data_IF_359222477143
#
_entry.id   IF_359222477143
#
_cell.length_a   1.000
_cell.length_b   1.000
_cell.length_c   1.000
_cell.angle_alpha   90.00
_cell.angle_beta   90.00
_cell.angle_gamma   90.00
#
_symmetry.space_group_name_H-M   'P 1'
#
loop_
_entity.id
_entity.type
_entity.pdbx_description
1 polymer ?
#
# COMPACT_ATOMS: atom_id res chain seq x y z
N UNK A 1 -18.43 -19.53 -0.60
CA UNK A 1 -18.23 -18.48 -1.18
C UNK A 1 -16.76 -18.44 -0.25
N UNK A 2 -15.68 -17.95 -0.72
CA UNK A 2 -14.46 -17.84 -0.16
C UNK A 2 -14.50 -16.26 -0.26
N UNK A 3 -14.16 -15.19 1.00
CA UNK A 3 -14.02 -13.63 1.29
C UNK A 3 -12.58 -13.17 0.62
N UNK A 4 -12.40 -12.72 0.52
CA UNK A 4 -11.42 -11.31 0.46
C UNK A 4 -10.83 -10.39 1.25
N UNK A 5 -9.74 -10.45 1.90
CA UNK A 5 -9.68 -10.16 3.38
C UNK A 5 -8.68 -8.87 2.79
N UNK A 6 -8.89 -7.62 3.35
CA UNK A 6 -8.34 -6.32 3.27
C UNK A 6 -7.22 -6.24 4.40
N UNK A 7 -6.07 -5.92 4.71
CA UNK A 7 -5.57 -5.62 6.03
C UNK A 7 -5.67 -4.03 6.16
N UNK A 8 -5.68 -3.24 6.77
CA UNK A 8 -6.08 -2.05 6.95
C UNK A 8 -5.06 -1.64 8.29
N UNK A 9 -4.11 -0.41 8.05
CA UNK A 9 -3.55 0.05 9.13
C UNK A 9 -2.34 -1.02 9.36
N UNK A 10 -1.15 -1.09 8.13
CA UNK A 10 -0.10 -1.54 7.82
C UNK A 10 1.10 -0.25 8.01
N UNK A 11 1.76 -0.41 9.03
CA UNK A 11 2.16 0.15 9.28
C UNK A 11 4.37 0.25 9.28
N UNK A 12 4.49 -1.17 9.06
CA UNK A 12 5.79 -1.62 9.31
C UNK A 12 5.83 -2.88 8.10
N UNK A 13 7.05 -3.42 8.08
CA UNK A 13 7.19 -4.56 7.12
C UNK A 13 6.81 -5.77 8.01
N UNK A 14 7.09 -5.72 9.23
CA UNK A 14 6.84 -7.03 9.93
C UNK A 14 5.40 -7.37 9.82
N UNK A 15 4.04 -6.49 10.25
CA UNK A 15 3.11 -6.45 10.28
C UNK A 15 2.60 -7.17 9.00
N UNK A 16 3.57 -6.25 7.48
CA UNK A 16 2.94 -7.36 5.94
C UNK A 16 3.80 -8.39 6.18
N UNK A 17 4.65 -8.79 6.38
CA UNK A 17 5.05 -9.87 6.30
C UNK A 17 4.02 -11.14 6.80
N UNK A 18 3.86 -10.68 8.22
CA UNK A 18 2.79 -11.82 9.00
C UNK A 18 1.68 -12.02 8.24
N UNK A 19 0.73 -10.41 7.76
CA UNK A 19 -0.19 -10.78 6.73
C UNK A 19 -0.42 -11.67 5.93
N UNK A 20 0.75 -11.50 5.16
CA UNK A 20 1.26 -12.38 3.89
C UNK A 20 0.74 -13.71 4.08
N UNK A 21 2.04 -13.90 5.62
CA UNK A 21 1.80 -15.43 5.81
C UNK A 21 0.50 -15.89 6.46
N UNK A 22 -0.52 -14.99 6.66
CA UNK A 22 -1.78 -15.69 7.06
C UNK A 22 -2.54 -15.54 5.50
N UNK A 23 -2.01 -15.45 4.59
CA UNK A 23 -2.81 -15.44 3.03
C UNK A 23 -3.58 -13.99 2.74
N UNK A 24 -3.24 -13.07 3.51
CA UNK A 24 -3.64 -11.70 3.51
C UNK A 24 -2.70 -10.96 2.44
N UNK A 25 -3.35 -10.93 0.85
CA UNK A 25 -2.55 -10.27 -0.22
C UNK A 25 -2.71 -9.07 -0.40
N UNK A 26 -3.93 -8.30 0.23
CA UNK A 26 -4.42 -7.10 0.12
C UNK A 26 -4.01 -6.40 1.22
N UNK A 27 -3.51 -4.66 1.34
CA UNK A 27 -4.00 -3.64 2.56
C UNK A 27 -3.59 -2.43 2.39
N UNK A 28 -3.70 -1.90 2.81
CA UNK A 28 -3.64 -0.32 3.30
C UNK A 28 -3.14 0.39 4.44
N UNK A 29 -2.26 1.04 4.60
CA UNK A 29 -1.45 1.96 5.55
C UNK A 29 0.10 2.50 5.15
N UNK A 30 0.35 3.17 5.96
CA UNK A 30 1.00 4.37 5.74
C UNK A 30 2.63 3.15 5.29
N UNK A 31 2.99 2.22 5.57
CA UNK A 31 4.34 1.33 5.06
C UNK A 31 3.95 1.27 3.59
N UNK A 32 3.14 0.81 3.48
CA UNK A 32 2.36 0.89 1.50
C UNK A 32 2.54 1.75 0.99
N UNK A 33 1.66 2.90 1.53
CA UNK A 33 1.16 4.04 1.33
C UNK A 33 0.76 5.48 1.77
N UNK A 34 1.41 6.56 1.71
CA UNK A 34 0.35 7.94 2.68
C UNK A 34 -1.22 7.86 1.34
N UNK A 35 -2.42 8.10 1.90
CA UNK A 35 -2.81 8.42 1.26
C UNK A 35 -2.97 9.48 0.02
N UNK A 36 -3.05 9.68 -0.77
CA UNK A 36 -2.41 10.67 -2.27
C UNK A 36 -3.72 11.10 -2.97
N UNK A 37 -3.62 12.55 -3.15
CA UNK A 37 -3.98 13.27 -3.93
C UNK A 37 -4.20 12.45 -5.53
N UNK A 38 -5.53 12.81 -6.28
CA UNK A 38 -5.83 12.17 -7.23
C UNK A 38 -4.55 12.29 -8.63
N UNK A 39 -4.03 13.31 -8.90
CA UNK A 39 -2.88 13.90 -9.45
C UNK A 39 -1.54 13.24 -9.55
N UNK A 40 -1.44 12.77 -7.94
CA UNK A 40 -0.02 11.82 -7.44
C UNK A 40 -0.79 10.56 -7.84
N UNK A 41 -1.73 10.20 -7.61
CA UNK A 41 -2.13 8.67 -8.22
C UNK A 41 -1.93 8.82 -9.78
N UNK A 42 -2.82 9.40 -10.67
CA UNK A 42 -2.17 9.55 -11.95
C UNK A 42 -0.91 9.43 -12.23
N UNK A 43 -0.19 10.05 -11.62
CA UNK A 43 1.33 9.78 -11.70
C UNK A 43 2.03 8.60 -11.88
N UNK A 44 1.77 8.61 -10.82
CA UNK A 44 2.16 6.81 -9.85
C UNK A 44 1.52 5.62 -11.36
N UNK A 45 0.23 6.06 -11.22
CA UNK A 45 -0.18 4.75 -12.52
C UNK A 45 0.42 4.82 -13.89
N UNK A 46 0.56 6.03 -14.09
CA UNK A 46 1.37 6.66 -15.70
C UNK A 46 2.81 6.00 -15.93
N UNK A 47 3.16 5.48 -14.18
CA UNK A 47 4.74 5.05 -14.04
C UNK A 47 5.91 6.44 -14.04
N UNK A 48 5.15 7.56 -13.51
CA UNK A 48 6.19 8.50 -13.83
C UNK A 48 6.82 8.42 -12.25
N UNK A 49 6.45 8.16 -11.48
CA UNK A 49 6.64 8.17 -10.03
C UNK A 49 6.91 6.46 -9.83
N UNK A 50 7.97 6.02 -9.04
CA UNK A 50 8.05 4.07 -8.69
C UNK A 50 7.22 4.57 -7.36
N UNK A 51 6.60 3.31 -7.02
CA UNK A 51 6.45 2.81 -5.57
C UNK A 51 7.17 3.49 -4.40
N UNK A 52 6.73 4.26 -3.93
CA UNK A 52 7.77 4.84 -2.30
C UNK A 52 8.77 5.66 -2.86
N UNK A 53 8.40 6.49 -3.88
CA UNK A 53 9.77 7.96 -3.36
C UNK A 53 8.22 8.98 -2.51
N UNK A 54 9.90 9.00 -0.90
CA UNK A 54 8.87 10.52 -0.35
C UNK A 54 8.57 11.17 -1.34
N UNK A 55 7.74 12.26 -0.76
CA UNK A 55 7.25 13.33 -1.19
C UNK A 55 8.94 14.19 -0.75
N UNK A 56 9.26 14.81 -2.30
CA UNK A 56 10.43 16.17 -2.25
C UNK A 56 9.15 17.17 -1.40
N UNK A 57 9.99 17.38 -0.54
CA UNK A 57 9.10 18.70 0.48
C UNK A 57 9.91 18.95 1.87
#
# INVERSE_FOLDING_TARGET
MASTSIAEGVENGGQARQLQSLGCELGQGYFLSWPLEAAQLEERLRGDVAFGQTLAG
#
